data_IF_099051184297
#
_entry.id   IF_099051184297
#
_cell.length_a   1.000
_cell.length_b   1.000
_cell.length_c   1.000
_cell.angle_alpha   90.00
_cell.angle_beta   90.00
_cell.angle_gamma   90.00
#
_symmetry.space_group_name_H-M   'P 1'
#
loop_
_entity.id
_entity.type
_entity.pdbx_description
1 polymer ?
#
# COMPACT_ATOMS: atom_id res chain seq x y z
N UNK A 1 -45.95 9.63 57.99
CA UNK A 1 -45.23 8.25 57.44
C UNK A 1 -44.04 8.68 57.05
N UNK A 2 -43.28 7.66 57.64
CA UNK A 2 -41.79 7.71 56.75
C UNK A 2 -41.58 7.36 55.50
N UNK A 3 -41.32 7.94 54.67
CA UNK A 3 -41.06 7.84 53.31
C UNK A 3 -39.65 6.90 53.85
N UNK A 4 -39.66 5.50 53.33
CA UNK A 4 -38.45 4.47 53.08
C UNK A 4 -37.81 4.85 51.79
N UNK A 5 -36.59 5.57 52.04
CA UNK A 5 -35.73 5.98 51.09
C UNK A 5 -35.54 4.36 50.26
N UNK A 6 -35.85 4.07 49.18
CA UNK A 6 -34.90 2.70 48.47
C UNK A 6 -33.41 3.01 48.33
N UNK A 7 -32.70 1.66 48.72
CA UNK A 7 -30.94 2.44 48.47
C UNK A 7 -31.02 2.71 46.99
N UNK A 8 -30.38 3.43 46.86
CA UNK A 8 -29.59 4.45 45.64
C UNK A 8 -28.76 3.15 45.44
N UNK A 9 -29.10 1.92 44.33
CA UNK A 9 -28.64 1.41 43.55
C UNK A 9 -27.62 1.97 42.72
N UNK A 10 -27.00 2.59 42.95
CA UNK A 10 -25.88 3.52 41.65
C UNK A 10 -25.78 2.64 40.71
N UNK A 11 -26.50 2.85 39.69
CA UNK A 11 -26.49 2.05 38.35
C UNK A 11 -24.80 1.84 38.12
N UNK A 12 -24.44 0.53 38.32
CA UNK A 12 -23.07 0.04 37.63
C UNK A 12 -23.18 -0.04 35.96
N UNK A 13 -23.15 1.62 35.55
CA UNK A 13 -22.96 1.54 34.24
C UNK A 13 -21.31 1.64 33.98
N UNK A 14 -20.50 0.40 34.21
CA UNK A 14 -19.54 0.47 33.65
C UNK A 14 -19.35 0.33 32.07
N UNK A 15 -18.78 2.17 32.16
CA UNK A 15 -18.80 2.25 30.80
C UNK A 15 -18.21 1.47 30.08
N UNK A 16 -18.97 1.17 28.98
CA UNK A 16 -18.84 -0.08 28.02
C UNK A 16 -17.47 0.80 27.02
N UNK A 17 -16.35 0.55 27.54
CA UNK A 17 -15.16 0.85 26.92
C UNK A 17 -15.77 0.76 25.52
N UNK A 18 -16.17 1.26 25.00
CA UNK A 18 -16.08 1.57 23.29
C UNK A 18 -15.33 1.18 23.06
N UNK A 19 -14.89 0.06 22.60
CA UNK A 19 -13.84 -0.61 22.49
C UNK A 19 -12.97 0.55 21.33
N UNK A 20 -11.60 0.45 21.93
CA UNK A 20 -11.21 1.75 20.66
C UNK A 20 -11.09 1.42 19.76
N UNK A 21 -11.94 2.62 18.88
CA UNK A 21 -11.74 2.17 17.34
C UNK A 21 -10.17 2.47 16.99
N UNK A 22 -9.91 0.99 16.59
CA UNK A 22 -8.23 0.69 15.85
C UNK A 22 -7.27 0.24 15.87
N UNK A 23 -7.19 -0.39 16.71
CA UNK A 23 -5.55 -0.75 17.23
C UNK A 23 -4.85 -1.38 16.15
N UNK A 24 -5.77 -2.26 15.55
CA UNK A 24 -5.28 -2.77 14.31
C UNK A 24 -5.13 -2.27 12.96
N UNK A 25 -5.47 -1.01 12.79
CA UNK A 25 -5.06 -0.09 11.80
C UNK A 25 -4.00 0.70 11.71
N UNK A 26 -3.00 1.19 12.92
CA UNK A 26 -2.34 1.60 13.03
C UNK A 26 -1.07 0.72 12.79
N UNK A 27 -0.84 -0.47 13.00
CA UNK A 27 0.06 -1.64 12.58
C UNK A 27 0.09 -1.79 10.81
N UNK A 28 -1.21 -1.94 10.47
CA UNK A 28 -1.70 -2.43 8.99
C UNK A 28 -0.77 -0.87 8.47
N UNK A 29 -1.33 0.19 8.86
CA UNK A 29 -0.77 1.40 8.14
C UNK A 29 0.71 1.99 8.60
N UNK A 30 1.36 1.57 9.50
CA UNK A 30 2.84 1.56 9.25
C UNK A 30 3.27 0.68 8.67
N UNK A 31 2.89 -0.60 8.02
CA UNK A 31 3.41 -2.06 7.43
C UNK A 31 3.24 -1.05 5.61
N UNK A 32 2.48 -0.73 5.23
CA UNK A 32 1.91 0.17 4.37
C UNK A 32 2.99 1.40 4.21
N UNK A 33 3.10 1.92 4.83
CA UNK A 33 4.56 3.27 5.06
C UNK A 33 5.18 2.33 4.82
N UNK A 34 5.59 1.48 5.82
CA UNK A 34 7.59 1.21 5.51
C UNK A 34 7.41 0.52 4.13
N UNK A 35 6.12 -0.33 3.77
CA UNK A 35 6.39 -0.90 2.36
C UNK A 35 6.62 -0.03 1.34
N UNK A 36 6.00 1.39 0.94
CA UNK A 36 6.25 2.05 0.38
C UNK A 36 7.47 3.06 0.60
N UNK A 37 7.88 3.52 1.83
CA UNK A 37 9.18 4.01 1.95
C UNK A 37 10.54 3.11 1.32
N UNK A 38 10.38 2.18 1.71
CA UNK A 38 11.31 0.80 1.28
C UNK A 38 11.46 0.85 -0.32
N UNK A 39 10.31 0.61 -0.66
CA UNK A 39 9.73 0.42 -2.32
C UNK A 39 10.23 1.80 -3.01
N UNK A 40 9.85 3.54 -2.45
CA UNK A 40 10.32 4.31 -3.10
C UNK A 40 12.00 4.67 -2.67
N UNK A 41 12.72 4.14 -1.73
CA UNK A 41 13.57 4.31 -1.43
C UNK A 41 14.94 3.26 -2.65
N UNK A 42 14.55 2.08 -2.57
CA UNK A 42 14.88 1.14 -3.42
C UNK A 42 14.92 1.94 -5.29
N UNK A 43 13.89 2.01 -5.78
CA UNK A 43 13.65 2.72 -6.88
C UNK A 43 14.50 4.27 -6.72
N UNK A 44 14.42 5.15 -5.86
CA UNK A 44 15.45 6.27 -5.99
C UNK A 44 16.92 5.97 -6.32
N UNK A 45 17.23 5.00 -5.38
CA UNK A 45 18.75 4.49 -5.03
C UNK A 45 19.48 4.21 -6.71
N UNK A 46 18.42 3.10 -7.48
CA UNK A 46 19.00 2.78 -8.83
C UNK A 46 18.62 3.71 -9.73
N UNK A 47 17.67 4.93 -10.00
CA UNK A 47 18.03 5.80 -10.27
C UNK A 47 19.20 6.44 -10.34
N UNK A 48 19.53 6.95 -8.90
CA UNK A 48 20.98 7.69 -8.64
C UNK A 48 22.20 7.39 -9.16
N UNK A 49 22.02 5.36 -8.88
CA UNK A 49 23.34 4.93 -9.33
C UNK A 49 23.85 4.73 -11.01
N UNK A 50 22.59 4.91 -11.47
CA UNK A 50 22.76 5.25 -12.91
C UNK A 50 23.56 6.29 -13.61
N UNK A 51 22.85 7.09 -12.51
CA UNK A 51 23.82 8.71 -13.51
C UNK A 51 25.49 8.66 -13.42
N UNK A 52 26.15 7.78 -12.14
CA UNK A 52 27.69 8.62 -13.01
C UNK A 52 28.01 7.15 -13.90
N UNK A 53 27.36 6.24 -14.54
CA UNK A 53 27.30 5.32 -15.94
C UNK A 53 27.16 6.36 -16.78
N UNK A 54 26.89 7.38 -16.68
CA UNK A 54 25.84 8.25 -17.75
C UNK A 54 27.11 9.31 -17.92
N UNK A 55 27.66 9.76 -17.14
CA UNK A 55 28.90 10.59 -16.50
C UNK A 55 30.05 9.97 -17.01
N UNK A 56 30.42 8.63 -17.20
CA UNK A 56 31.75 7.75 -17.35
C UNK A 56 32.32 7.89 -16.21
N UNK A 57 31.70 8.21 -15.35
CA UNK A 57 32.19 8.57 -13.86
C UNK A 57 32.46 7.14 -13.44
N UNK A 58 34.24 6.27 -12.69
CA UNK A 58 33.63 5.31 -11.53
C UNK A 58 32.53 5.12 -10.65
N UNK A 59 31.89 4.67 -11.05
CA UNK A 59 30.59 4.50 -9.73
C UNK A 59 31.38 4.37 -8.31
N UNK A 60 32.24 3.75 -8.04
CA UNK A 60 33.37 3.27 -6.69
C UNK A 60 33.32 5.15 -6.09
N UNK A 61 34.00 5.50 -6.96
CA UNK A 61 34.28 7.09 -6.45
C UNK A 61 32.97 8.08 -6.53
N UNK A 62 32.07 7.44 -6.98
CA UNK A 62 30.39 8.52 -6.79
C UNK A 62 30.41 8.05 -5.59
N UNK A 63 29.99 7.05 -5.18
CA UNK A 63 29.31 6.01 -4.23
C UNK A 63 30.21 6.70 -2.69
N UNK A 64 31.21 6.51 -2.72
CA UNK A 64 32.32 7.04 -1.60
C UNK A 64 32.41 8.67 -1.79
N UNK A 65 32.30 9.13 -2.83
CA UNK A 65 32.71 10.90 -2.35
C UNK A 65 31.05 11.41 -2.36
N UNK A 66 31.56 12.77 -1.45
CA UNK A 66 30.31 13.68 -0.65
C UNK A 66 28.62 13.96 -1.27
N UNK A 67 28.86 13.95 -2.94
CA UNK A 67 28.06 13.68 -3.45
C UNK A 67 27.25 12.79 -3.89
N UNK A 68 27.83 11.60 -3.99
CA UNK A 68 27.10 10.32 -3.72
C UNK A 68 26.53 10.29 -2.29
N UNK A 69 26.69 10.50 -1.19
CA UNK A 69 26.71 10.03 -0.20
C UNK A 69 25.20 11.07 0.63
N UNK A 70 25.32 12.35 -0.03
CA UNK A 70 24.33 13.26 -0.53
C UNK A 70 22.99 12.72 -0.88
N UNK A 71 23.14 12.06 -2.03
CA UNK A 71 22.27 12.16 -3.13
C UNK A 71 21.84 10.86 -2.28
N UNK A 72 22.21 9.88 -1.55
CA UNK A 72 21.65 8.35 -0.70
C UNK A 72 20.93 8.74 0.47
N UNK A 73 21.70 10.04 1.62
CA UNK A 73 20.55 10.68 2.14
C UNK A 73 19.19 10.98 1.67
N UNK A 74 19.58 12.18 0.52
CA UNK A 74 18.10 12.90 0.43
C UNK A 74 17.20 11.63 -0.53
N UNK A 75 17.75 10.62 -1.02
CA UNK A 75 16.69 9.35 -1.38
C UNK A 75 15.99 8.92 -0.88
N UNK A 76 16.77 8.86 0.56
CA UNK A 76 16.23 7.70 1.79
C UNK A 76 15.37 9.01 2.71
N UNK A 77 15.59 10.49 2.83
CA UNK A 77 14.61 11.10 3.01
C UNK A 77 13.24 11.78 2.34
N UNK A 78 13.06 11.51 0.80
CA UNK A 78 12.44 11.65 0.39
C UNK A 78 11.62 10.54 0.27
N UNK A 79 12.17 9.03 0.28
CA UNK A 79 11.14 7.78 0.44
C UNK A 79 10.48 7.99 1.93
N UNK A 80 11.11 8.29 2.69
CA UNK A 80 10.07 8.12 4.27
C UNK A 80 9.64 9.24 4.35
N UNK A 81 9.80 10.77 3.54
CA UNK A 81 8.54 11.78 3.88
C UNK A 81 7.40 11.35 3.02
N UNK A 82 7.45 10.53 1.87
CA UNK A 82 6.41 9.89 1.22
C UNK A 82 5.32 8.89 2.11
N UNK A 83 6.26 7.97 2.45
CA UNK A 83 5.58 7.01 3.54
C UNK A 83 5.17 7.89 5.06
N UNK A 84 5.42 8.74 5.51
CA UNK A 84 5.15 9.50 6.32
C UNK A 84 4.10 10.35 6.25
N UNK A 85 4.15 10.97 5.02
CA UNK A 85 2.50 11.88 4.50
C UNK A 85 1.89 10.67 4.38
N UNK A 86 2.04 9.52 3.84
CA UNK A 86 0.45 8.24 3.83
C UNK A 86 0.36 8.01 4.62
N UNK A 87 1.16 7.77 5.99
CA UNK A 87 0.68 6.82 7.12
C UNK A 87 -0.15 7.74 7.99
N UNK A 88 0.43 9.56 7.99
CA UNK A 88 0.00 10.11 9.03
C UNK A 88 -1.29 10.63 8.77
N UNK A 89 -2.19 11.00 7.26
CA UNK A 89 -3.11 11.12 6.79
C UNK A 89 -4.27 10.59 7.52
N UNK A 90 -5.51 11.40 7.92
CA UNK A 90 -6.49 11.52 8.46
C UNK A 90 -6.60 10.87 10.07
N UNK A 91 -5.06 11.33 10.62
CA UNK A 91 -4.88 10.83 12.26
C UNK A 91 -4.48 12.11 12.82
N UNK A 92 -5.46 11.96 13.95
CA UNK A 92 -4.76 13.26 15.04
C UNK A 92 -3.20 12.44 15.52
N UNK A 93 -2.18 13.53 15.87
CA UNK A 93 -0.88 13.50 15.63
C UNK A 93 -0.27 12.40 14.78
N UNK A 94 -0.46 12.33 13.97
CA UNK A 94 0.15 11.98 12.75
C UNK A 94 1.72 12.07 12.80
N UNK A 95 2.42 13.58 13.78
CA UNK A 95 3.70 13.14 13.89
C UNK A 95 4.26 11.81 14.37
N UNK A 96 3.49 11.44 15.38
CA UNK A 96 3.98 10.27 16.15
C UNK A 96 4.26 9.10 15.23
N UNK A 97 3.54 8.89 14.21
CA UNK A 97 3.49 7.92 13.64
C UNK A 97 4.46 7.81 12.31
N UNK A 98 4.52 9.14 12.02
CA UNK A 98 5.53 9.81 11.27
C UNK A 98 7.04 9.49 11.76
N UNK A 99 7.37 9.46 12.84
CA UNK A 99 8.73 9.17 13.39
C UNK A 99 8.75 8.14 13.37
N UNK A 100 7.88 6.74 13.82
CA UNK A 100 8.05 5.30 14.21
C UNK A 100 7.84 4.97 13.02
N UNK A 101 7.37 5.00 12.13
CA UNK A 101 8.30 4.62 10.23
C UNK A 101 9.21 5.24 9.92
N UNK A 102 9.52 6.72 10.48
CA UNK A 102 10.93 6.57 9.90
C UNK A 102 12.09 5.57 10.58
N UNK A 103 11.80 5.72 11.80
CA UNK A 103 12.72 5.00 12.64
C UNK A 103 12.57 3.44 12.14
N UNK A 104 11.38 2.67 11.91
CA UNK A 104 11.41 1.36 11.10
C UNK A 104 12.34 1.35 9.22
N UNK A 105 11.71 2.74 8.88
CA UNK A 105 12.50 2.73 7.67
C UNK A 105 14.05 2.90 7.76
N UNK A 106 14.50 3.81 8.12
CA UNK A 106 16.03 4.38 8.69
C UNK A 106 16.70 2.57 9.10
N UNK A 107 16.67 1.99 10.11
CA UNK A 107 16.29 0.54 10.62
C UNK A 107 16.93 -0.04 9.48
N UNK A 108 15.78 -0.13 8.53
CA UNK A 108 15.71 -1.01 7.09
C UNK A 108 16.75 -0.72 6.04
N UNK A 109 16.99 0.36 5.91
CA UNK A 109 17.60 1.02 5.26
C UNK A 109 19.20 1.10 5.89
N UNK A 110 19.90 1.45 7.00
CA UNK A 110 20.68 0.85 7.70
C UNK A 110 20.95 -0.67 7.18
N UNK A 111 20.40 -1.82 8.09
CA UNK A 111 20.71 -3.12 7.09
C UNK A 111 20.92 -3.66 5.82
N UNK A 112 20.41 -2.55 5.12
CA UNK A 112 20.28 -2.98 3.99
C UNK A 112 21.96 -2.07 3.30
N UNK A 113 22.32 -1.19 3.77
CA UNK A 113 23.85 -0.55 3.12
C UNK A 113 24.71 -1.47 3.84
N UNK A 114 24.67 -1.99 5.45
CA UNK A 114 25.44 -2.44 5.58
C UNK A 114 25.97 -3.83 5.05
N UNK A 115 24.71 -4.73 4.42
CA UNK A 115 24.89 -5.91 3.75
C UNK A 115 25.72 -5.96 2.30
N UNK A 116 25.34 -4.69 1.95
CA UNK A 116 25.91 -4.27 0.57
C UNK A 116 27.39 -3.82 0.42
N UNK A 117 27.42 -3.10 1.86
CA UNK A 117 28.62 -2.40 1.84
C UNK A 117 29.46 -2.72 3.26
N UNK A 118 30.01 -3.95 3.23
CA UNK A 118 30.83 -3.71 4.61
C UNK A 118 32.09 -2.74 5.04
N UNK A 119 32.43 -2.40 4.47
CA UNK A 119 33.60 -1.31 4.23
C UNK A 119 32.71 0.08 5.29
N UNK A 120 31.56 -0.02 5.13
CA UNK A 120 30.58 1.12 5.61
C UNK A 120 30.09 1.01 7.19
N UNK A 121 30.78 0.05 8.09
CA UNK A 121 30.79 -0.74 9.07
C UNK A 121 30.84 0.89 10.22
N UNK A 122 31.90 0.95 9.73
CA UNK A 122 32.56 1.89 10.64
C UNK A 122 32.24 3.31 10.82
N UNK A 123 31.76 4.13 9.64
CA UNK A 123 31.13 5.33 9.84
C UNK A 123 29.79 5.58 9.88
N UNK A 124 29.97 7.08 9.31
CA UNK A 124 28.51 8.15 10.34
C UNK A 124 27.11 7.54 9.75
N UNK A 125 26.92 6.37 9.17
CA UNK A 125 25.51 5.74 8.81
C UNK A 125 24.89 5.58 10.22
N UNK A 126 25.14 5.54 11.39
CA UNK A 126 24.61 5.50 12.79
C UNK A 126 23.99 7.25 13.06
N UNK A 127 24.01 8.25 12.43
CA UNK A 127 23.67 9.24 11.62
C UNK A 127 22.61 9.46 10.97
N UNK A 128 22.04 8.38 9.97
CA UNK A 128 21.20 8.34 9.17
C UNK A 128 19.80 7.89 9.89
N UNK A 129 20.03 7.20 11.20
CA UNK A 129 18.22 6.88 11.47
C UNK A 129 17.91 7.62 12.58
N UNK A 130 18.20 8.68 13.60
CA UNK A 130 17.80 9.52 13.75
C UNK A 130 17.56 10.70 12.62
N UNK A 131 18.23 11.36 11.25
CA UNK A 131 18.09 12.00 10.70
C UNK A 131 16.82 11.46 9.85
N UNK A 132 16.52 10.34 9.26
CA UNK A 132 15.67 9.84 9.14
C UNK A 132 14.31 9.56 9.65
N UNK A 133 14.44 9.27 10.80
CA UNK A 133 13.45 9.54 12.49
C UNK A 133 12.96 11.24 12.45
N UNK A 134 13.19 12.09 11.62
CA UNK A 134 13.06 13.02 11.89
C UNK A 134 12.74 13.53 11.26
N UNK A 135 13.12 13.23 9.71
CA UNK A 135 12.30 13.30 8.29
C UNK A 135 11.09 12.65 8.59
N UNK A 136 10.67 11.75 8.90
CA UNK A 136 9.33 10.82 9.53
C UNK A 136 8.52 11.34 9.95
N UNK A 137 9.33 12.09 11.38
CA UNK A 137 8.45 13.58 12.17
C UNK A 137 7.84 14.52 11.64
N UNK A 138 8.60 15.00 10.64
CA UNK A 138 8.58 16.23 10.23
C UNK A 138 7.21 15.79 8.72
N UNK A 139 7.14 14.76 8.47
CA UNK A 139 6.31 14.25 6.80
C UNK A 139 4.89 13.79 8.02
N UNK A 140 5.06 13.36 8.66
CA UNK A 140 3.89 12.73 9.61
C UNK A 140 3.41 13.97 10.02
N UNK A 141 3.72 15.40 10.61
CA UNK A 141 2.68 16.56 11.27
C UNK A 141 2.55 17.50 9.73
N UNK A 142 3.37 17.19 8.43
CA UNK A 142 2.89 17.40 7.28
C UNK A 142 1.68 16.81 6.98
N UNK A 143 1.95 15.05 6.72
CA UNK A 143 0.27 14.66 6.53
C UNK A 143 -0.78 14.88 7.00
N UNK A 144 -0.65 15.13 8.28
CA UNK A 144 -1.85 15.69 9.31
C UNK A 144 -2.47 16.42 9.04
N UNK A 145 -1.79 17.66 8.57
CA UNK A 145 -1.98 19.36 7.96
C UNK A 145 -3.02 18.79 7.13
N UNK A 146 -2.20 18.36 5.41
CA UNK A 146 -2.73 17.96 4.34
C UNK A 146 -4.01 17.49 4.28
N UNK A 147 -4.18 16.07 5.18
CA UNK A 147 -5.35 15.98 5.49
C UNK A 147 -5.68 15.71 6.56
N UNK A 148 -6.40 16.38 7.31
CA UNK A 148 -6.78 16.69 8.77
C UNK A 148 -7.48 15.62 9.17
N UNK A 149 -7.90 14.73 10.22
CA UNK A 149 -9.21 13.81 10.66
C UNK A 149 -10.00 14.59 10.51
N UNK A 150 -10.94 13.85 10.46
CA UNK A 150 -12.63 13.85 10.42
C UNK A 150 -12.61 14.85 11.39
N UNK A 151 -13.54 15.80 11.20
CA UNK A 151 -13.88 16.63 12.21
C UNK A 151 -15.17 15.63 13.18
N UNK A 152 -14.64 15.74 14.65
CA UNK A 152 -15.16 14.73 15.73
C UNK A 152 -16.57 15.42 15.65
N UNK A 153 -17.53 14.94 15.32
CA UNK A 153 -18.77 15.13 15.36
C UNK A 153 -19.45 14.82 16.39
N UNK A 154 -19.28 15.73 17.51
CA UNK A 154 -20.46 15.64 18.95
C UNK A 154 -21.45 15.21 18.28
N UNK A 155 -21.99 14.44 18.14
CA UNK A 155 -23.42 14.03 17.90
C UNK A 155 -23.70 14.48 19.58
N UNK A 156 -24.60 14.84 19.53
CA UNK A 156 -25.04 15.33 20.73
C UNK A 156 -25.66 13.77 21.67
N UNK A 157 -24.73 13.64 22.32
CA UNK A 157 -25.00 12.31 23.49
C UNK A 157 -26.61 12.44 23.79
N UNK A 158 -27.73 11.67 23.64
CA UNK A 158 -28.83 11.82 23.51
C UNK A 158 -28.96 11.53 25.08
N UNK A 159 -28.92 12.61 25.99
CA UNK A 159 -29.18 12.43 27.89
C UNK A 159 -30.30 11.43 28.17
N UNK A 160 -29.40 10.30 28.37
CA UNK A 160 -30.71 9.32 29.05
C UNK A 160 -31.19 9.93 30.09
N UNK A 161 -31.43 10.40 30.35
CA UNK A 161 -32.15 11.16 31.65
C UNK A 161 -33.69 11.21 31.51
N UNK A 162 -34.39 11.52 30.42
CA UNK A 162 -35.89 11.44 30.16
C UNK A 162 -36.79 10.53 29.41
N UNK A 163 -36.02 9.68 29.05
CA UNK A 163 -36.68 8.66 27.97
C UNK A 163 -36.80 7.24 28.42
N UNK A 164 -36.78 7.04 29.93
CA UNK A 164 -36.80 5.95 30.61
C UNK A 164 -37.82 4.70 30.18
N UNK A 165 -39.11 5.00 29.92
CA UNK A 165 -40.23 4.52 29.96
C UNK A 165 -40.27 4.00 27.68
N UNK A 166 -39.83 4.02 27.08
CA UNK A 166 -38.76 3.36 25.96
C UNK A 166 -37.61 3.29 25.72
N UNK A 167 -37.22 2.45 27.08
CA UNK A 167 -36.24 1.18 26.80
C UNK A 167 -37.12 0.15 25.88
N UNK A 168 -37.31 0.63 24.66
CA UNK A 168 -37.04 -0.70 23.70
C UNK A 168 -35.81 -1.04 23.89
N UNK A 169 -35.78 -2.44 24.34
CA UNK A 169 -34.83 -3.58 24.50
C UNK A 169 -34.29 -3.73 23.05
N UNK A 170 -33.88 -2.47 22.39
CA UNK A 170 -32.51 -3.02 21.63
C UNK A 170 -31.99 -3.33 22.48
N UNK A 171 -31.76 -4.55 23.02
CA UNK A 171 -30.62 -5.40 22.26
C UNK A 171 -30.57 -5.36 20.47
N UNK A 172 -29.65 -4.11 20.15
CA UNK A 172 -29.32 -4.39 19.11
C UNK A 172 -28.20 -5.57 19.22
N UNK A 173 -28.96 -6.87 18.89
CA UNK A 173 -28.50 -7.74 18.00
C UNK A 173 -27.50 -7.36 17.49
N UNK A 174 -26.06 -7.99 17.99
CA UNK A 174 -24.99 -7.70 17.39
C UNK A 174 -25.36 -8.65 15.87
N UNK A 175 -25.85 -7.73 15.24
CA UNK A 175 -26.45 -8.82 13.63
C UNK A 175 -24.48 -8.76 12.87
N UNK A 176 -24.34 -9.93 13.23
CA UNK A 176 -22.88 -10.55 12.64
C UNK A 176 -22.42 -9.40 11.23
N UNK A 177 -21.70 -8.73 11.13
CA UNK A 177 -21.46 -7.51 10.57
C UNK A 177 -21.60 -7.97 9.03
N UNK A 178 -22.85 -8.14 8.57
CA UNK A 178 -23.07 -8.79 7.10
C UNK A 178 -22.08 -8.33 6.08
N UNK A 179 -21.36 -9.33 5.89
CA UNK A 179 -20.18 -8.54 4.81
C UNK A 179 -20.23 -7.94 3.31
N UNK A 180 -19.34 -6.92 3.02
CA UNK A 180 -19.83 -5.53 2.63
C UNK A 180 -20.47 -6.23 1.26
N UNK A 181 -21.22 -5.52 0.30
CA UNK A 181 -21.27 -5.81 -0.53
C UNK A 181 -20.04 -5.98 -1.97
N UNK A 182 -20.40 -6.91 -2.57
CA UNK A 182 -18.97 -7.00 -3.65
C UNK A 182 -19.43 -5.92 -4.69
N UNK A 183 -18.79 -4.87 -4.86
CA UNK A 183 -18.63 -4.02 -6.08
C UNK A 183 -17.80 -4.34 -7.50
N UNK A 184 -18.84 -5.52 -8.19
CA UNK A 184 -17.77 -5.94 -9.33
C UNK A 184 -18.11 -5.21 -10.17
N UNK A 185 -18.55 -4.11 -10.35
CA UNK A 185 -17.87 -3.27 -12.08
C UNK A 185 -16.63 -2.59 -11.35
N UNK A 186 -16.02 -2.46 -10.24
CA UNK A 186 -14.89 -1.78 -9.63
C UNK A 186 -13.85 -2.99 -10.00
N UNK A 187 -14.10 -4.18 -9.19
CA UNK A 187 -13.58 -5.50 -9.76
C UNK A 187 -13.57 -5.63 -11.27
N UNK A 188 -14.25 -5.67 -12.12
CA UNK A 188 -13.86 -5.35 -13.32
C UNK A 188 -13.07 -4.56 -14.12
N UNK A 189 -13.20 -3.17 -13.83
CA UNK A 189 -12.15 -2.16 -13.73
C UNK A 189 -11.34 -2.29 -13.77
N UNK A 190 -10.81 -2.74 -12.50
CA UNK A 190 -9.41 -2.97 -11.93
C UNK A 190 -8.87 -4.13 -12.79
N UNK A 191 -9.29 -5.17 -13.11
CA UNK A 191 -8.77 -6.44 -13.34
C UNK A 191 -8.11 -5.31 -15.27
N UNK A 192 -9.39 -5.24 -15.89
CA UNK A 192 -8.87 -4.22 -17.02
C UNK A 192 -7.91 -3.52 -17.19
N UNK A 193 -7.41 -2.90 -16.16
CA UNK A 193 -6.67 -2.05 -15.85
C UNK A 193 -5.15 -2.47 -15.78
N UNK A 194 -5.61 -3.81 -14.81
CA UNK A 194 -4.34 -5.09 -14.99
C UNK A 194 -3.63 -5.53 -15.96
N UNK A 195 -4.76 -5.83 -16.54
CA UNK A 195 -4.53 -6.54 -17.69
C UNK A 195 -3.78 -5.80 -18.79
N UNK A 196 -4.56 -4.64 -19.30
CA UNK A 196 -3.79 -3.39 -20.11
C UNK A 196 -2.43 -2.96 -19.79
N UNK A 197 -2.08 -2.87 -18.74
CA UNK A 197 -0.83 -2.14 -18.00
C UNK A 197 0.21 -3.14 -18.39
N UNK A 198 -0.34 -4.79 -17.78
CA UNK A 198 0.40 -5.66 -18.04
C UNK A 198 0.79 -5.56 -19.41
N UNK A 199 -0.25 -6.38 -20.04
CA UNK A 199 0.47 -6.61 -22.13
C UNK A 199 1.17 -5.04 -21.99
N UNK A 200 0.93 -4.20 -21.69
CA UNK A 200 1.32 -2.31 -22.80
C UNK A 200 3.09 -2.75 -21.94
N UNK A 201 3.16 -3.01 -20.96
CA UNK A 201 4.15 -2.66 -20.22
C UNK A 201 5.75 -2.38 -20.66
N UNK A 202 5.71 -3.41 -22.00
CA UNK A 202 7.00 -3.11 -22.95
C UNK A 202 7.13 -1.53 -23.65
N UNK A 203 5.86 -1.45 -24.17
CA UNK A 203 5.20 -0.69 -25.24
C UNK A 203 5.46 0.45 -24.12
N UNK A 204 4.94 0.36 -23.01
CA UNK A 204 4.97 2.09 -22.15
C UNK A 204 6.71 2.20 -21.40
N UNK A 205 7.74 0.81 -21.56
CA UNK A 205 8.99 1.20 -21.52
C UNK A 205 9.57 1.71 -22.00
N UNK A 206 9.30 1.18 -24.01
CA UNK A 206 9.63 1.67 -24.98
C UNK A 206 9.22 3.00 -25.02
N UNK A 207 8.26 4.05 -24.92
CA UNK A 207 7.54 4.94 -25.43
C UNK A 207 8.46 5.94 -24.22
N UNK A 208 8.92 5.72 -22.77
CA UNK A 208 9.78 5.95 -21.67
C UNK A 208 10.73 6.31 -22.17
N UNK A 209 11.53 5.58 -22.70
CA UNK A 209 13.09 5.78 -22.91
C UNK A 209 12.95 6.48 -24.82
N UNK A 210 12.09 6.68 -25.57
CA UNK A 210 12.28 7.09 -26.56
C UNK A 210 11.94 8.96 -26.07
N UNK A 211 10.79 9.06 -24.90
CA UNK A 211 10.63 10.32 -25.00
C UNK A 211 11.65 10.74 -23.97
N UNK A 212 12.72 9.89 -22.91
CA UNK A 212 13.56 10.31 -22.30
C UNK A 212 14.70 10.91 -22.94
N UNK A 213 14.88 11.10 -24.69
CA UNK A 213 16.41 11.78 -24.83
C UNK A 213 17.76 11.02 -24.21
N UNK A 214 17.32 9.80 -24.18
CA UNK A 214 18.69 8.39 -23.74
C UNK A 214 18.83 8.61 -22.39
N UNK A 215 17.99 9.66 -21.35
CA UNK A 215 18.51 9.24 -20.36
C UNK A 215 17.89 8.04 -19.45
N UNK A 216 16.69 7.15 -19.87
CA UNK A 216 16.93 5.98 -19.32
C UNK A 216 16.86 5.34 -20.37
N UNK A 217 18.14 4.52 -21.09
CA UNK A 217 18.69 4.16 -21.86
C UNK A 217 18.99 2.81 -20.83
N UNK A 218 18.61 1.45 -20.85
CA UNK A 218 18.77 0.51 -20.03
C UNK A 218 19.87 -0.30 -20.89
N UNK A 219 20.95 -0.20 -20.47
CA UNK A 219 22.23 -0.82 -21.03
C UNK A 219 22.57 -2.11 -21.57
N UNK A 220 21.64 -2.93 -21.04
CA UNK A 220 21.62 -4.08 -21.39
C UNK A 220 19.78 -5.17 -20.96
N UNK A 221 19.66 -6.21 -22.40
CA UNK A 221 18.92 -6.68 -22.51
C UNK A 221 17.85 -6.80 -20.81
N UNK A 222 18.79 -7.44 -20.08
CA UNK A 222 18.01 -7.87 -18.80
C UNK A 222 17.96 -6.96 -18.01
N UNK A 223 17.63 -5.61 -17.84
CA UNK A 223 17.64 -4.07 -17.15
C UNK A 223 16.64 -4.01 -18.07
N UNK A 224 16.59 -4.02 -19.03
CA UNK A 224 15.55 -3.88 -20.12
C UNK A 224 13.63 -4.57 -19.80
N UNK A 225 14.39 -5.63 -19.51
CA UNK A 225 13.43 -6.84 -19.62
C UNK A 225 13.09 -7.10 -17.84
N UNK A 226 14.09 -6.61 -16.93
CA UNK A 226 13.24 -6.08 -15.82
C UNK A 226 12.88 -4.98 -15.54
N UNK A 227 12.89 -3.61 -16.10
CA UNK A 227 11.93 -2.37 -15.75
C UNK A 227 10.51 -2.81 -16.73
N UNK A 228 10.15 -3.61 -17.50
CA UNK A 228 9.31 -4.28 -18.16
C UNK A 228 8.46 -4.77 -17.47
N UNK A 229 9.10 -5.60 -16.65
CA UNK A 229 8.49 -6.43 -15.49
C UNK A 229 8.19 -5.31 -14.58
N UNK A 230 9.28 -4.47 -13.87
CA UNK A 230 8.48 -3.71 -12.52
C UNK A 230 7.30 -2.75 -13.35
N UNK A 231 7.15 -2.55 -14.45
CA UNK A 231 6.07 -1.49 -14.98
C UNK A 231 5.07 -2.35 -14.92
N UNK A 232 4.89 -3.80 -15.11
CA UNK A 232 3.29 -4.61 -15.67
C UNK A 232 3.34 -4.75 -14.08
N UNK A 233 4.04 -4.85 -12.73
CA UNK A 233 4.07 -5.00 -11.49
C UNK A 233 2.87 -4.30 -10.90
N UNK A 234 3.74 -3.00 -11.43
CA UNK A 234 2.87 -1.74 -10.73
C UNK A 234 1.25 -1.88 -11.31
N UNK A 235 1.22 -1.84 -12.86
CA UNK A 235 0.36 -2.41 -13.20
C UNK A 235 -0.62 -3.07 -12.59
N UNK A 236 -0.37 -4.36 -12.23
CA UNK A 236 -1.25 -5.20 -11.34
C UNK A 236 -1.74 -4.36 -10.40
N UNK A 237 -0.60 -4.30 -9.43
CA UNK A 237 -0.95 -3.49 -8.01
C UNK A 237 -2.18 -2.39 -8.30
N UNK A 238 -1.94 -1.25 -9.32
CA UNK A 238 -2.93 -0.68 -9.67
C UNK A 238 -4.45 -0.74 -9.82
N UNK A 239 -4.25 -2.17 -10.71
CA UNK A 239 -5.66 -2.30 -11.01
C UNK A 239 -6.28 -3.38 -9.52
N UNK A 240 -5.25 -3.67 -8.36
CA UNK A 240 -5.44 -4.54 -6.83
C UNK A 240 -6.20 -2.89 -6.28
N UNK A 241 -5.49 -2.06 -6.47
CA UNK A 241 -5.53 -0.86 -5.81
C UNK A 241 -6.95 -0.05 -5.59
N UNK A 242 -7.54 0.38 -7.45
CA UNK A 242 -8.14 0.63 -7.59
C UNK A 242 -9.60 -0.14 -7.50
N UNK A 243 -9.52 -1.37 -7.36
CA UNK A 243 -10.86 -2.16 -7.32
C UNK A 243 -11.20 -1.93 -6.07
N UNK A 244 -10.69 -1.92 -4.79
CA UNK A 244 -10.30 -2.34 -3.32
C UNK A 244 -10.74 -0.83 -2.64
N UNK A 245 -10.43 0.49 -3.60
CA UNK A 245 -9.99 1.73 -2.85
C UNK A 245 -11.80 2.40 -2.48
N UNK A 246 -11.88 2.50 -1.50
CA UNK A 246 -13.24 2.81 -0.40
C UNK A 246 -14.06 1.66 -0.03
N UNK A 247 -13.71 -0.04 -0.19
CA UNK A 247 -13.86 -0.85 0.35
C UNK A 247 -13.24 -1.46 1.65
N UNK A 248 -14.23 -1.71 2.50
CA UNK A 248 -13.41 -2.88 3.64
C UNK A 248 -12.72 -4.28 3.37
N UNK A 249 -13.31 -4.61 2.06
CA UNK A 249 -12.94 -6.06 1.37
C UNK A 249 -11.99 -5.62 0.82
N UNK A 250 -10.72 -4.86 0.79
CA UNK A 250 -9.72 -4.96 -0.06
C UNK A 250 -9.16 -6.19 -0.58
N UNK A 251 -8.99 -7.17 1.01
CA UNK A 251 -7.99 -8.17 0.44
C UNK A 251 -9.25 -9.05 -0.99
N UNK A 252 -10.06 -9.24 -0.42
CA UNK A 252 -11.31 -9.67 -1.34
C UNK A 252 -11.50 -9.12 -2.91
N UNK A 253 -11.62 -8.18 -2.98
CA UNK A 253 -11.07 -7.30 -4.09
C UNK A 253 -10.27 -7.24 -5.33
N UNK A 254 -9.26 -7.14 -4.16
CA UNK A 254 -7.83 -7.73 -4.89
C UNK A 254 -7.92 -9.23 -5.56
N UNK A 255 -8.32 -9.73 -4.98
CA UNK A 255 -8.26 -11.62 -5.30
C UNK A 255 -9.04 -11.99 -6.56
N UNK A 256 -10.33 -11.50 -6.55
CA UNK A 256 -11.31 -11.24 -7.33
C UNK A 256 -10.62 -10.56 -8.71
N UNK A 257 -9.73 -9.22 -8.53
CA UNK A 257 -9.20 -8.67 -9.54
C UNK A 257 -8.16 -9.29 -10.15
N UNK A 258 -7.46 -10.28 -9.88
CA UNK A 258 -6.21 -11.23 -10.18
C UNK A 258 -6.91 -12.61 -10.78
N UNK A 259 -8.49 -13.27 -10.02
CA UNK A 259 -8.61 -14.35 -10.84
C UNK A 259 -9.22 -14.00 -11.90
N UNK A 260 -9.52 -12.80 -12.56
CA UNK A 260 -10.25 -12.23 -13.40
C UNK A 260 -9.10 -11.98 -14.59
N UNK A 261 -8.42 -11.09 -13.95
CA UNK A 261 -7.16 -10.50 -15.04
C UNK A 261 -6.34 -12.01 -15.34
N UNK A 262 -5.84 -12.54 -14.49
CA UNK A 262 -4.86 -14.04 -14.80
C UNK A 262 -5.04 -15.12 -15.95
N UNK A 263 -6.57 -15.50 -16.24
CA UNK A 263 -6.79 -16.39 -17.15
C UNK A 263 -7.16 -15.33 -18.32
N UNK A 264 -7.50 -14.03 -18.49
CA UNK A 264 -7.22 -13.29 -19.59
C UNK A 264 -5.94 -13.24 -20.71
N UNK A 265 -4.72 -13.37 -19.17
CA UNK A 265 -3.38 -12.67 -19.16
C UNK A 265 -3.08 -14.31 -19.91
N UNK A 266 -3.24 -15.21 -19.68
CA UNK A 266 -2.69 -16.49 -20.03
C UNK A 266 -3.14 -17.09 -21.45
N UNK A 267 -4.39 -16.50 -21.48
CA UNK A 267 -4.98 -16.36 -23.20
C UNK A 267 -4.72 -15.81 -24.09
N UNK A 268 -4.46 -14.29 -23.57
CA UNK A 268 -3.64 -13.40 -24.63
C UNK A 268 -1.93 -14.04 -25.20
N UNK A 269 -1.61 -15.01 -24.23
CA UNK A 269 -0.17 -15.49 -24.17
C UNK A 269 -0.51 -16.66 -24.86
N UNK A 270 -1.20 -17.12 -25.16
CA UNK A 270 -1.52 -18.52 -26.14
C UNK A 270 -1.80 -18.10 -27.65
N UNK A 271 -3.07 -16.58 -27.30
CA UNK A 271 -3.16 -16.06 -28.87
C UNK A 271 -2.31 -15.67 -29.87
N UNK A 272 -0.84 -15.09 -28.67
CA UNK A 272 0.22 -14.33 -29.50
C UNK A 272 1.13 -15.52 -29.48
N UNK A 273 1.14 -16.68 -29.14
CA UNK A 273 2.07 -17.72 -29.11
C UNK A 273 3.61 -17.50 -28.58
N UNK A 274 3.78 -15.96 -27.83
CA UNK A 274 4.46 -15.01 -27.36
C UNK A 274 4.08 -15.16 -26.08
N UNK A 275 5.05 -15.33 -25.25
CA UNK A 275 4.85 -14.62 -23.78
C UNK A 275 5.05 -13.18 -23.40
N UNK A 276 4.20 -12.20 -22.79
CA UNK A 276 4.83 -10.74 -22.73
C UNK A 276 6.06 -11.09 -21.98
N UNK A 277 6.71 -10.04 -21.99
CA UNK A 277 8.31 -10.10 -21.75
C UNK A 277 8.44 -9.67 -20.09
N UNK A 278 7.25 -9.40 -19.41
CA UNK A 278 7.20 -9.57 -18.07
C UNK A 278 7.26 -10.98 -17.23
N UNK A 279 5.90 -11.61 -18.18
CA UNK A 279 6.15 -12.95 -17.88
C UNK A 279 6.97 -13.50 -18.30
N UNK A 280 7.86 -13.40 -18.83
CA UNK A 280 9.19 -14.11 -19.80
C UNK A 280 10.40 -13.73 -18.42
N UNK A 281 10.05 -13.04 -18.22
CA UNK A 281 11.25 -12.53 -16.99
C UNK A 281 10.83 -13.52 -15.95
N UNK A 282 9.45 -13.27 -15.06
CA UNK A 282 9.07 -14.31 -14.13
C UNK A 282 10.04 -15.48 -14.30
N UNK A 283 9.68 -16.41 -16.00
CA UNK A 283 9.55 -17.72 -15.56
C UNK A 283 11.28 -18.18 -15.63
N UNK A 284 12.11 -16.94 -16.48
CA UNK A 284 13.27 -17.11 -16.53
C UNK A 284 14.30 -16.68 -15.18
N UNK A 285 13.70 -16.00 -13.97
CA UNK A 285 13.91 -15.95 -13.16
C UNK A 285 13.52 -17.15 -12.06
N UNK A 286 12.40 -17.82 -12.23
CA UNK A 286 12.03 -18.98 -11.75
C UNK A 286 12.76 -20.49 -12.61
N UNK A 287 13.53 -20.06 -13.17
CA UNK A 287 14.89 -21.30 -14.08
C UNK A 287 13.80 -22.07 -14.74
N UNK A 288 12.69 -21.50 -15.50
CA UNK A 288 11.42 -22.25 -16.20
C UNK A 288 11.55 -21.44 -17.59
N UNK A 289 12.55 -20.84 -17.72
CA UNK A 289 12.81 -20.42 -19.05
C UNK A 289 12.66 -21.38 -20.67
N UNK A 290 11.79 -20.84 -21.24
CA UNK A 290 11.71 -21.62 -22.96
C UNK A 290 10.61 -23.12 -22.24
N UNK A 291 9.75 -22.95 -21.15
CA UNK A 291 8.97 -23.77 -20.77
C UNK A 291 7.60 -23.30 -21.30
N UNK A 292 6.58 -23.85 -21.96
CA UNK A 292 5.82 -23.76 -22.44
C UNK A 292 4.17 -23.43 -21.25
N UNK A 293 3.73 -22.50 -21.74
CA UNK A 293 2.65 -22.12 -20.88
C UNK A 293 1.39 -23.48 -20.72
N UNK A 294 1.83 -23.94 -21.99
CA UNK A 294 0.67 -25.48 -21.41
C UNK A 294 1.24 -26.39 -20.48
N UNK A 295 2.73 -25.84 -19.45
CA UNK A 295 2.96 -26.90 -18.32
C UNK A 295 2.14 -26.16 -17.26
N UNK A 296 1.50 -27.11 -16.52
CA UNK A 296 0.55 -26.83 -15.08
C UNK A 296 1.40 -25.93 -14.13
N UNK A 297 3.23 -25.91 -14.21
CA UNK A 297 3.71 -25.22 -12.86
C UNK A 297 4.22 -23.42 -13.50
N UNK A 298 4.59 -23.51 -15.19
CA UNK A 298 4.46 -22.79 -15.59
C UNK A 298 2.99 -21.69 -15.33
N UNK A 299 2.20 -22.19 -15.79
CA UNK A 299 0.54 -21.69 -15.58
C UNK A 299 0.95 -21.40 -14.14
N UNK A 300 0.85 -22.12 -13.22
CA UNK A 300 0.24 -21.78 -11.98
C UNK A 300 0.94 -20.93 -11.15
N UNK A 301 2.49 -20.45 -11.73
CA UNK A 301 3.23 -19.55 -11.19
C UNK A 301 3.32 -18.11 -11.82
N UNK A 302 2.66 -18.51 -13.27
CA UNK A 302 1.90 -17.36 -13.03
C UNK A 302 0.57 -16.73 -13.11
N UNK A 303 -0.51 -17.28 -13.21
CA UNK A 303 -1.50 -17.19 -12.41
C UNK A 303 -1.46 -16.73 -10.55
N UNK A 304 -0.39 -17.46 -9.91
CA UNK A 304 -0.65 -17.20 -8.63
C UNK A 304 0.24 -16.02 -8.10
N UNK A 305 1.29 -15.63 -9.40
CA UNK A 305 1.92 -14.49 -8.97
C UNK A 305 1.01 -13.14 -9.21
N UNK A 306 0.22 -13.41 -10.75
CA UNK A 306 -1.01 -11.75 -10.50
C UNK A 306 -2.18 -12.48 -9.51
N UNK A 307 -2.47 -13.12 -8.96
CA UNK A 307 -3.13 -13.01 -7.94
C UNK A 307 -2.55 -12.53 -6.53
N UNK A 308 -1.52 -13.08 -6.35
CA UNK A 308 -1.02 -12.40 -5.30
C UNK A 308 -0.48 -10.64 -5.11
N UNK A 309 -0.07 -10.38 -6.76
CA UNK A 309 0.35 -9.01 -6.55
C UNK A 309 -1.33 -8.16 -6.58
N UNK A 310 -2.19 -9.10 -7.01
CA UNK A 310 -3.96 -8.16 -6.98
C UNK A 310 -4.14 -7.89 -5.72
N UNK A 311 -3.98 -9.10 -4.86
CA UNK A 311 -4.70 -9.31 -3.53
C UNK A 311 -3.62 -7.86 -2.76
N UNK A 312 -2.13 -8.57 -3.24
CA UNK A 312 -1.91 -6.94 -2.14
C UNK A 312 -1.85 -5.85 -2.96
N UNK A 313 -2.06 -5.54 -4.01
CA UNK A 313 -3.00 -4.20 -4.31
C UNK A 313 -4.30 -3.83 -3.51
N UNK A 314 -5.33 -4.77 -3.55
CA UNK A 314 -6.07 -4.73 -3.25
C UNK A 314 -5.95 -4.17 -1.51
N UNK A 315 -5.54 -4.75 -1.07
CA UNK A 315 -4.67 -4.66 0.35
C UNK A 315 -4.23 -3.31 0.86
N UNK A 316 -3.56 -2.86 -0.29
CA UNK A 316 -3.13 -1.49 -0.45
C UNK A 316 -4.06 -0.04 -0.33
N UNK A 317 -5.31 -0.60 -1.26
CA UNK A 317 -6.19 0.13 -1.93
C UNK A 317 -7.39 0.25 -0.62
N UNK A 318 -7.66 -0.80 -0.11
CA UNK A 318 -8.30 -0.27 1.00
C UNK A 318 -7.72 0.16 2.35
N UNK A 319 -6.79 0.10 2.54
CA UNK A 319 -6.11 0.70 3.22
C UNK A 319 -5.49 2.44 3.30
N UNK A 320 -5.10 2.72 1.93
CA UNK A 320 -5.21 3.85 1.42
C UNK A 320 -6.24 4.56 1.26
N UNK A 321 -7.36 3.97 0.96
CA UNK A 321 -8.78 4.88 0.71
C UNK A 321 -9.57 4.40 1.63
N UNK A 322 -9.96 4.24 2.86
CA UNK A 322 -10.92 3.76 3.51
C UNK A 322 -11.91 4.10 3.26
N UNK A 323 -13.35 3.59 3.51
CA UNK A 323 -14.71 3.77 3.01
C UNK A 323 -15.31 5.31 3.64
N UNK A 324 -15.75 5.99 2.94
CA UNK A 324 -15.89 7.32 3.24
C UNK A 324 -17.56 7.41 4.09
N UNK A 325 -18.18 6.36 4.01
CA UNK A 325 -19.50 6.44 4.69
C UNK A 325 -19.08 5.06 5.84
N UNK A 326 -19.41 5.53 6.82
CA UNK A 326 -19.63 4.58 8.14
C UNK A 326 -20.87 3.41 7.82
N UNK A 327 -20.42 2.32 8.54
CA UNK A 327 -21.31 1.22 8.28
C UNK A 327 -22.68 1.55 8.55
N UNK A 328 -23.11 2.28 10.11
CA UNK A 328 -24.02 2.97 10.53
C UNK A 328 -25.06 3.94 9.63
N UNK A 329 -24.41 4.52 8.59
CA UNK A 329 -25.04 5.41 7.81
C UNK A 329 -25.23 4.68 6.53
N UNK A 330 -24.98 3.78 6.31
CA UNK A 330 -25.52 2.89 5.15
C UNK A 330 -26.56 2.50 5.23
N UNK A 331 -27.60 3.27 5.17
CA UNK A 331 -29.23 2.84 4.96
C UNK A 331 -28.69 1.97 3.81
N UNK A 332 -29.33 0.44 4.09
CA UNK A 332 -29.65 -0.29 2.88
C UNK A 332 -31.11 0.66 2.26
N UNK A 333 -30.99 1.47 0.99
CA UNK A 333 -31.99 1.43 0.34
C UNK A 333 -32.85 0.11 -0.02
N UNK A 334 -33.39 -0.52 0.59
CA UNK A 334 -34.72 -1.35 0.81
C UNK A 334 -35.08 -0.58 -0.42
N UNK A 335 -35.17 -1.41 -1.46
CA UNK A 335 -36.18 -1.04 -2.65
C UNK A 335 -37.30 -1.42 -2.00
N UNK A 336 -37.88 -0.59 -1.49
CA UNK A 336 -39.68 -0.35 -1.07
C UNK A 336 -40.72 -0.09 -2.64
N UNK A 337 -39.93 -0.95 -3.31
CA UNK A 337 -40.67 -0.67 -4.83
C UNK A 337 -40.97 -2.53 -5.31
N UNK A 338 -42.01 -3.24 -4.23
CA UNK A 338 -42.55 -4.18 -4.97
C UNK A 338 -43.47 -4.35 -3.83
#
# INVERSE_FOLDING_TARGET
>A
MPHELAPTDQPLLTPIHQGGPEEGSLARRLCVGLGLSVGCYLGLREIWHSIPLVGGSDPQQWQTGFVGLISLYAAQAIAVAVGGVVVAAARPHGYTLGLFLGLGSGALFFLWEVQQNAAMRQSPLLFQIPLVAWVGLLAGWVGERLWPPPPELELPQPRSSLLSSLQFSRSVLHTPPTAPPTRWFRILAGATLAVALLVSADTIRQAVQQYSLGLFQAPGMGQAQFLSWLIAVFGLLLGGVFAAAGSSAGLRHGAFTGLMAAPVVLAFAMQQDALPTPVEYTLTRAGLSGVPLSDPVAAALVLGGILAVCTLGGWFGSALFPPLVPPALRRPIRHEMA
#
